data_IF_101947847340
#
_entry.id   IF_101947847340
#
_cell.length_a   1.000
_cell.length_b   1.000
_cell.length_c   1.000
_cell.angle_alpha   90.00
_cell.angle_beta   90.00
_cell.angle_gamma   90.00
#
_symmetry.space_group_name_H-M   'P 1'
#
loop_
_entity.id
_entity.type
_entity.pdbx_description
1 polymer ?
#
# COMPACT_ATOMS: atom_id res chain seq x y z
N UNK A 1 30.48 -5.16 0.04
CA UNK A 1 29.25 -5.81 1.03
C UNK A 1 28.18 -5.52 -0.04
N UNK A 2 27.45 -6.78 -0.58
CA UNK A 2 26.50 -6.88 -1.72
C UNK A 2 25.15 -6.79 -0.58
N UNK A 3 24.75 -5.76 -0.61
CA UNK A 3 23.46 -5.14 -0.24
C UNK A 3 23.17 -4.12 -0.83
N UNK A 4 21.94 -3.33 0.06
CA UNK A 4 20.93 -2.35 -0.71
C UNK A 4 22.22 -1.01 -0.15
N UNK A 5 23.42 -1.21 0.49
CA UNK A 5 23.52 -0.11 1.30
C UNK A 5 24.38 1.33 0.05
N UNK A 6 24.01 2.52 0.20
CA UNK A 6 24.54 3.06 -0.82
C UNK A 6 23.37 3.79 -2.13
N UNK A 7 22.16 3.06 -2.17
CA UNK A 7 21.17 3.47 -3.15
C UNK A 7 20.62 4.69 -2.63
N UNK A 8 20.66 5.42 -3.48
CA UNK A 8 20.21 7.01 -3.42
C UNK A 8 18.86 6.96 -4.19
N UNK A 9 18.01 8.09 -4.07
CA UNK A 9 16.47 8.18 -4.37
C UNK A 9 15.94 6.72 -4.30
N UNK A 10 15.55 5.97 -3.52
CA UNK A 10 15.28 4.40 -3.14
C UNK A 10 14.22 4.93 -3.07
N UNK A 11 12.48 4.18 -3.99
CA UNK A 11 11.71 4.37 -3.78
C UNK A 11 10.60 3.81 -2.85
N UNK A 12 11.07 3.85 -1.63
CA UNK A 12 11.04 3.44 -0.45
C UNK A 12 9.74 2.26 -0.17
N UNK A 13 10.07 1.02 -1.12
CA UNK A 13 8.89 -0.58 -1.35
C UNK A 13 8.79 -1.18 0.04
N UNK A 14 10.09 -1.06 0.51
CA UNK A 14 10.36 -2.20 1.92
C UNK A 14 10.60 -3.71 1.64
N UNK A 15 10.19 -4.00 0.62
CA UNK A 15 10.58 -5.17 -0.05
C UNK A 15 12.25 -5.92 0.45
N UNK A 16 12.88 -4.95 0.42
CA UNK A 16 14.35 -5.31 0.89
C UNK A 16 14.50 -5.73 2.72
N UNK A 17 13.62 -5.21 3.30
CA UNK A 17 13.39 -5.44 4.76
C UNK A 17 13.11 -7.14 4.88
N UNK A 18 11.73 -7.33 4.11
CA UNK A 18 11.28 -8.49 4.34
C UNK A 18 12.07 -9.78 3.92
N UNK A 19 12.65 -9.44 2.70
CA UNK A 19 13.70 -10.54 2.41
C UNK A 19 15.10 -10.54 2.97
N UNK A 20 15.49 -9.72 4.03
CA UNK A 20 16.55 -9.87 4.74
C UNK A 20 16.81 -11.02 5.40
N UNK A 21 17.48 -12.13 5.50
CA UNK A 21 17.50 -13.71 6.15
C UNK A 21 17.89 -13.28 7.55
N UNK A 22 18.43 -12.23 7.78
CA UNK A 22 19.42 -11.73 9.17
C UNK A 22 18.41 -10.80 9.61
N UNK A 23 17.49 -9.84 9.03
CA UNK A 23 16.18 -9.11 9.80
C UNK A 23 17.65 -7.97 10.13
N UNK A 24 18.07 -7.35 9.22
CA UNK A 24 19.13 -6.57 9.60
C UNK A 24 18.89 -4.96 8.82
N UNK A 25 17.31 -4.86 8.02
CA UNK A 25 17.17 -3.60 7.16
C UNK A 25 16.11 -3.67 7.58
N UNK A 26 15.88 -2.43 8.13
CA UNK A 26 14.89 -1.82 8.45
C UNK A 26 14.14 -0.39 8.02
N UNK A 27 12.99 0.08 7.64
CA UNK A 27 12.26 1.51 6.70
C UNK A 27 11.99 2.35 7.94
N UNK A 28 12.95 3.52 7.45
CA UNK A 28 12.50 4.35 8.39
C UNK A 28 12.14 6.14 7.38
N UNK A 29 11.45 7.02 7.77
CA UNK A 29 11.80 8.17 7.54
C UNK A 29 13.08 8.57 7.45
N UNK A 30 13.70 9.41 6.46
CA UNK A 30 14.64 10.36 6.02
C UNK A 30 14.03 11.39 6.14
N UNK A 31 15.78 12.44 6.53
CA UNK A 31 15.03 14.24 7.04
C UNK A 31 14.61 14.89 5.48
N UNK A 32 13.77 14.35 4.67
CA UNK A 32 12.96 14.50 3.51
C UNK A 32 11.57 14.15 3.55
N UNK A 33 11.13 13.22 4.61
CA UNK A 33 10.36 12.83 4.78
C UNK A 33 9.82 11.11 3.70
N UNK A 34 10.82 10.69 2.94
CA UNK A 34 10.50 9.25 2.85
C UNK A 34 11.06 8.50 3.09
N UNK A 35 10.38 6.97 2.94
CA UNK A 35 10.42 5.77 3.71
C UNK A 35 11.78 5.59 2.71
N UNK A 36 12.81 4.66 3.52
CA UNK A 36 14.29 4.35 2.95
C UNK A 36 14.47 3.17 3.78
N UNK A 37 15.30 2.33 3.23
CA UNK A 37 15.85 1.32 3.94
C UNK A 37 17.18 2.14 4.76
N UNK A 38 17.18 1.15 5.92
CA UNK A 38 18.45 1.82 7.33
C UNK A 38 19.02 0.08 7.17
N UNK A 39 19.87 0.37 7.62
CA UNK A 39 21.03 -1.20 7.48
C UNK A 39 20.87 -0.58 9.57
N UNK A 40 21.14 -1.86 10.13
CA UNK A 40 20.61 -1.57 11.57
C UNK A 40 22.44 -1.80 12.08
N UNK A 41 22.35 -3.04 11.56
CA UNK A 41 24.15 -3.60 11.59
C UNK A 41 24.66 -4.38 10.62
N UNK A 42 25.64 -3.62 10.59
CA UNK A 42 26.29 -4.12 9.05
C UNK A 42 27.38 -5.45 9.17
N UNK A 43 27.80 -5.54 10.56
CA UNK A 43 28.53 -6.58 10.57
C UNK A 43 28.45 -7.78 10.55
N UNK A 44 26.47 -8.16 10.82
CA UNK A 44 25.93 -9.44 10.61
C UNK A 44 25.19 -9.97 8.99
N UNK A 45 25.49 -8.85 8.43
CA UNK A 45 25.41 -9.08 7.09
C UNK A 45 26.47 -10.42 6.26
N UNK A 46 25.73 -11.14 5.78
CA UNK A 46 25.80 -12.14 5.26
C UNK A 46 25.89 -12.25 4.01
N UNK A 47 26.24 -11.22 3.28
CA UNK A 47 26.52 -10.80 1.68
C UNK A 47 25.68 -11.40 0.40
N UNK A 48 24.72 -11.80 0.93
CA UNK A 48 23.52 -13.12 0.32
C UNK A 48 23.19 -12.05 -1.26
N UNK A 49 23.30 -10.99 -1.09
CA UNK A 49 22.73 -10.25 -2.16
C UNK A 49 21.26 -10.27 -2.07
N UNK A 50 20.61 -10.86 -1.95
CA UNK A 50 18.76 -11.04 -1.67
C UNK A 50 18.72 -9.67 -2.13
N UNK A 51 18.74 -8.65 -0.62
CA UNK A 51 18.08 -7.62 -0.49
C UNK A 51 18.43 -6.42 -2.08
N UNK A 52 19.18 -6.70 -3.24
CA UNK A 52 19.55 -6.15 -4.21
C UNK A 52 18.77 -7.01 -5.33
N UNK A 53 18.83 -8.31 -5.24
CA UNK A 53 17.95 -8.50 -6.40
C UNK A 53 16.71 -8.74 -6.55
N UNK A 54 15.67 -8.56 -5.07
CA UNK A 54 14.43 -8.25 -5.27
C UNK A 54 14.07 -6.69 -5.57
N UNK A 55 15.06 -5.89 -5.06
CA UNK A 55 14.74 -4.70 -5.53
C UNK A 55 14.47 -3.87 -7.11
N UNK A 56 13.73 -3.69 -7.30
CA UNK A 56 12.89 -3.13 -8.95
C UNK A 56 13.87 -1.43 -9.05
N UNK A 57 14.40 -1.17 -8.23
CA UNK A 57 15.10 0.08 -8.36
C UNK A 57 16.42 -0.33 -9.16
N UNK A 58 17.02 -1.50 -8.84
CA UNK A 58 18.71 -1.61 -8.82
C UNK A 58 18.34 -2.45 -10.42
N UNK A 59 16.91 -2.34 -10.95
CA UNK A 59 16.72 -3.26 -12.36
C UNK A 59 16.43 -2.59 -13.51
N UNK A 60 16.98 -2.52 -14.32
CA UNK A 60 16.56 -1.61 -15.81
C UNK A 60 15.19 -1.57 -16.71
N UNK A 61 14.63 -3.38 -16.21
CA UNK A 61 13.43 -3.46 -17.02
C UNK A 61 12.84 -4.30 -15.62
N UNK A 62 11.74 -4.49 -15.67
CA UNK A 62 10.63 -4.71 -15.08
C UNK A 62 10.60 -6.37 -14.37
N UNK A 63 10.46 -6.99 -13.67
CA UNK A 63 10.41 -8.81 -13.25
C UNK A 63 9.40 -9.41 -14.71
N UNK A 64 8.59 -8.64 -15.14
CA UNK A 64 7.92 -9.28 -16.22
C UNK A 64 7.34 -8.16 -17.34
N UNK A 65 7.93 -8.20 -18.37
CA UNK A 65 7.60 -7.39 -19.50
C UNK A 65 5.88 -7.83 -19.99
N UNK A 66 5.36 -7.38 -19.54
CA UNK A 66 3.99 -7.54 -19.63
C UNK A 66 3.48 -6.87 -21.12
N UNK A 67 3.04 -7.43 -21.54
CA UNK A 67 2.39 -7.20 -23.19
C UNK A 67 1.06 -7.06 -22.64
N UNK A 68 -0.13 -6.16 -22.71
CA UNK A 68 -1.67 -6.53 -22.39
C UNK A 68 -2.12 -6.70 -23.17
N UNK A 69 -2.65 -8.28 -22.30
CA UNK A 69 -3.69 -9.51 -23.39
C UNK A 69 -4.57 -8.09 -23.89
N UNK A 70 -5.49 -7.68 -23.28
CA UNK A 70 -6.83 -6.66 -23.48
C UNK A 70 -6.79 -5.70 -22.55
N UNK A 71 -7.76 -4.57 -22.62
CA UNK A 71 -8.07 -3.76 -21.75
C UNK A 71 -9.62 -3.25 -21.77
N UNK A 72 -10.17 -3.03 -20.49
CA UNK A 72 -11.53 -2.75 -20.20
C UNK A 72 -11.51 -1.71 -19.62
N UNK A 73 -12.70 -0.90 -20.07
CA UNK A 73 -13.22 -0.27 -18.99
C UNK A 73 -14.54 -0.63 -18.12
N UNK A 74 -14.29 -0.49 -16.40
CA UNK A 74 -15.49 -2.07 -15.87
C UNK A 74 -15.54 -0.54 -14.40
N UNK A 75 -16.66 -0.84 -14.33
CA UNK A 75 -17.15 -0.52 -12.66
C UNK A 75 -17.71 -0.99 -12.00
N UNK A 76 -18.23 -1.22 -10.67
CA UNK A 76 -18.98 -1.91 -9.75
C UNK A 76 -20.21 -1.96 -10.29
N UNK A 77 -20.96 -2.80 -10.16
CA UNK A 77 -22.62 -2.37 -9.95
C UNK A 77 -23.08 -2.18 -8.74
N UNK A 78 -22.38 -2.27 -7.54
CA UNK A 78 -23.41 -1.63 -6.34
C UNK A 78 -22.84 -0.25 -6.61
N UNK A 79 -23.33 0.63 -6.04
CA UNK A 79 -23.64 1.95 -6.50
C UNK A 79 -22.45 2.69 -5.14
N UNK A 80 -22.74 1.73 -4.11
CA UNK A 80 -22.09 2.12 -2.39
C UNK A 80 -20.92 2.14 -2.96
N UNK A 81 -20.26 0.92 -3.23
CA UNK A 81 -19.30 0.19 -3.50
C UNK A 81 -18.10 1.35 -4.74
N UNK A 82 -19.17 2.02 -5.91
CA UNK A 82 -18.74 2.85 -6.76
C UNK A 82 -18.49 4.50 -6.43
N UNK A 83 -19.54 4.64 -5.48
CA UNK A 83 -19.21 6.05 -4.44
C UNK A 83 -17.73 6.10 -3.42
N UNK A 84 -17.79 4.92 -2.94
CA UNK A 84 -16.33 5.25 -2.17
C UNK A 84 -15.24 4.96 -2.38
N UNK A 85 -15.16 4.00 -3.40
CA UNK A 85 -13.90 4.02 -4.21
C UNK A 85 -13.42 5.26 -5.26
N UNK A 86 -12.67 5.35 -5.01
CA UNK A 86 -11.84 6.97 -5.89
C UNK A 86 -11.84 6.49 -7.41
N UNK A 87 -12.66 5.20 -8.22
CA UNK A 87 -12.99 5.68 -9.42
C UNK A 87 -14.14 4.35 -9.58
N UNK A 88 -13.59 3.57 -10.49
CA UNK A 88 -15.10 2.13 -10.58
C UNK A 88 -15.30 1.55 -9.70
N UNK A 89 -14.41 1.11 -8.66
CA UNK A 89 -14.19 0.23 -7.73
C UNK A 89 -13.78 -1.46 -7.94
N UNK A 90 -13.06 -1.19 -9.30
CA UNK A 90 -12.53 -2.83 -9.55
C UNK A 90 -11.61 -3.77 -9.13
N UNK A 91 -10.72 -2.48 -8.20
CA UNK A 91 -9.66 -3.48 -7.30
C UNK A 91 -10.39 -4.08 -5.88
N UNK A 92 -11.54 -3.28 -5.54
CA UNK A 92 -12.19 -3.87 -4.61
C UNK A 92 -12.71 -4.85 -4.91
N UNK A 93 -13.58 -5.11 -6.30
CA UNK A 93 -14.38 -6.35 -6.52
C UNK A 93 -13.33 -7.27 -6.97
N UNK A 94 -12.41 -7.43 -7.06
CA UNK A 94 -11.33 -8.14 -7.68
C UNK A 94 -10.73 -9.20 -5.84
N UNK A 95 -10.54 -8.30 -5.09
CA UNK A 95 -10.51 -8.63 -3.67
C UNK A 95 -11.41 -9.15 -3.17
N UNK A 96 -12.74 -8.66 -3.58
CA UNK A 96 -14.02 -9.21 -2.31
C UNK A 96 -14.60 -11.05 -3.10
N UNK A 97 -13.95 -10.50 -4.54
CA UNK A 97 -14.16 -12.23 -5.64
C UNK A 97 -13.02 -12.88 -5.16
N UNK A 98 -11.82 -12.89 -4.61
CA UNK A 98 -10.82 -13.78 -4.52
C UNK A 98 -10.77 -14.00 -2.80
N UNK A 99 -11.16 -13.26 -2.02
CA UNK A 99 -11.73 -13.84 -0.76
C UNK A 99 -12.67 -14.79 -0.38
N UNK A 100 -13.58 -14.76 -1.86
CA UNK A 100 -14.93 -15.65 -1.64
C UNK A 100 -13.67 -16.79 -2.16
N UNK A 101 -12.99 -16.65 -3.17
CA UNK A 101 -12.24 -17.97 -3.47
C UNK A 101 -10.87 -18.83 -2.37
N UNK A 102 -10.87 -18.53 -1.21
CA UNK A 102 -9.93 -18.19 -0.32
C UNK A 102 -8.91 -18.06 -0.54
N UNK A 103 -8.39 -16.76 -1.03
CA UNK A 103 -7.31 -15.67 -1.14
C UNK A 103 -7.06 -14.57 0.00
N UNK A 104 -6.18 -14.27 0.69
CA UNK A 104 -6.36 -13.62 1.54
C UNK A 104 -6.04 -11.81 0.51
N UNK A 105 -5.99 -10.82 1.20
CA UNK A 105 -5.97 -9.67 0.71
C UNK A 105 -4.90 -8.71 1.40
N UNK A 106 -3.49 -8.39 0.37
CA UNK A 106 -2.74 -7.70 1.41
C UNK A 106 -2.53 -6.31 0.71
N UNK A 107 -3.81 -5.41 1.38
CA UNK A 107 -4.47 -4.19 0.84
C UNK A 107 -4.20 -2.97 1.56
N UNK A 108 -4.10 -1.96 1.77
CA UNK A 108 -3.48 -0.30 2.39
C UNK A 108 -4.85 0.17 3.01
N UNK A 109 -4.07 0.42 3.93
CA UNK A 109 -5.42 1.56 4.84
C UNK A 109 -4.76 3.15 5.27
N UNK A 110 -5.57 3.88 6.00
CA UNK A 110 -5.21 4.71 6.73
C UNK A 110 -4.97 4.39 8.00
N UNK A 111 -4.09 4.43 8.89
CA UNK A 111 -3.90 4.13 10.08
C UNK A 111 -3.43 5.54 10.87
N UNK A 112 -5.03 6.41 11.47
CA UNK A 112 -5.05 7.81 11.61
C UNK A 112 -4.39 7.40 13.43
N UNK A 113 -4.30 7.00 14.33
CA UNK A 113 -3.45 6.24 15.07
C UNK A 113 -1.73 6.24 15.34
N UNK A 114 -1.17 6.01 13.90
CA UNK A 114 -0.16 6.15 13.41
C UNK A 114 0.63 7.37 12.33
N UNK A 115 -0.84 7.73 12.08
CA UNK A 115 -0.83 9.49 11.26
C UNK A 115 -0.26 8.08 10.11
N UNK A 116 -0.53 7.38 9.60
CA UNK A 116 0.27 6.55 8.07
C UNK A 116 -0.44 5.94 7.39
N UNK A 117 -0.16 5.51 5.75
CA UNK A 117 -1.01 4.76 4.80
C UNK A 117 0.06 3.33 5.34
N UNK A 118 -0.41 1.82 5.67
CA UNK A 118 0.23 0.98 5.94
C UNK A 118 -0.52 -0.33 5.31
N UNK A 119 0.52 -1.43 4.87
CA UNK A 119 0.34 -2.32 3.78
C UNK A 119 -0.70 -3.36 5.53
N UNK A 120 -1.89 -3.91 4.89
CA UNK A 120 -1.95 -4.97 6.09
C UNK A 120 -2.99 -6.03 5.26
N UNK A 121 -3.45 -7.17 6.00
CA UNK A 121 -3.94 -8.33 5.53
C UNK A 121 -5.28 -8.68 6.14
N UNK A 122 -6.22 -8.40 4.68
CA UNK A 122 -7.57 -8.85 4.98
C UNK A 122 -7.74 -10.43 4.77
N UNK A 123 -9.14 -10.50 5.27
CA UNK A 123 -9.06 -11.86 5.39
C UNK A 123 -10.81 -11.96 5.31
N UNK A 124 -11.61 -10.91 5.18
CA UNK A 124 -12.93 -11.00 5.43
C UNK A 124 -12.97 -9.90 4.35
N UNK A 125 -14.54 -9.16 3.97
CA UNK A 125 -14.95 -8.29 3.22
C UNK A 125 -15.09 -7.31 3.44
N UNK A 126 -15.52 -7.40 5.50
CA UNK A 126 -15.25 -6.47 6.72
C UNK A 126 -14.05 -5.90 6.83
N UNK A 127 -12.82 -6.77 6.50
CA UNK A 127 -11.71 -6.36 6.75
C UNK A 127 -11.06 -5.31 5.79
N UNK A 128 -11.87 -6.06 4.25
CA UNK A 128 -11.20 -5.32 2.86
C UNK A 128 -11.59 -3.69 2.78
N UNK A 129 -12.94 -3.83 3.48
CA UNK A 129 -13.68 -1.70 2.91
C UNK A 129 -12.36 -0.71 3.69
N UNK A 130 -11.63 -1.17 4.56
CA UNK A 130 -10.45 -0.05 5.11
C UNK A 130 -9.32 -0.12 3.90
N UNK A 131 -9.33 -0.94 2.94
CA UNK A 131 -8.39 -0.59 1.72
C UNK A 131 -9.12 -0.12 0.71
N UNK A 132 -10.77 0.63 0.47
CA UNK A 132 -11.41 1.53 -0.41
C UNK A 132 -10.29 2.49 -0.15
N UNK A 133 -10.27 3.14 -2.32
CA UNK A 133 -10.22 4.49 -1.64
C UNK A 133 -8.43 5.06 -1.99
N UNK A 134 -8.08 5.43 -3.02
CA UNK A 134 -6.75 5.67 -2.88
C UNK A 134 -6.04 6.83 -1.82
N UNK A 135 -4.26 6.28 -0.97
CA UNK A 135 -4.13 7.05 -0.13
C UNK A 135 -2.48 8.05 -0.71
N UNK A 136 -3.10 8.96 -1.48
CA UNK A 136 -1.81 9.86 -1.84
C UNK A 136 -0.97 10.40 -0.47
N UNK A 137 -0.46 9.55 -0.27
CA UNK A 137 0.96 9.48 1.00
C UNK A 137 2.23 8.18 0.47
N UNK A 138 2.72 8.07 0.81
CA UNK A 138 3.63 6.70 0.74
C UNK A 138 3.61 6.02 1.88
N UNK A 139 2.99 4.58 1.21
CA UNK A 139 2.97 3.41 2.36
C UNK A 139 3.76 2.76 3.27
N UNK A 140 3.56 2.51 4.63
CA UNK A 140 4.54 1.65 5.32
C UNK A 140 4.30 0.42 5.10
N UNK A 141 5.06 -0.29 4.34
CA UNK A 141 4.51 -1.86 3.57
C UNK A 141 5.04 -3.10 4.69
N UNK A 142 5.98 -3.08 5.29
CA UNK A 142 6.74 -3.92 6.02
C UNK A 142 5.89 -5.48 6.94
N UNK A 143 5.16 -4.14 7.77
CA UNK A 143 4.27 -4.95 8.72
C UNK A 143 2.84 -6.21 7.58
N UNK A 144 2.44 -5.39 6.82
CA UNK A 144 1.85 -6.04 5.50
C UNK A 144 2.17 -7.22 4.36
N UNK A 145 3.40 -6.96 4.26
CA UNK A 145 4.29 -7.65 3.94
C UNK A 145 5.22 -9.02 4.19
N UNK A 146 5.48 -8.80 6.05
CA UNK A 146 6.09 -9.93 6.67
C UNK A 146 4.54 -10.47 7.01
N UNK A 147 3.63 -10.51 7.23
CA UNK A 147 2.12 -11.32 7.31
C UNK A 147 2.00 -12.20 6.29
N UNK A 148 2.45 -12.23 5.32
CA UNK A 148 2.11 -13.08 3.76
C UNK A 148 2.85 -14.42 4.24
N UNK A 149 2.09 -15.16 4.59
CA UNK A 149 2.64 -16.61 4.47
C UNK A 149 3.09 -17.15 2.79
N UNK A 150 4.08 -17.38 2.11
CA UNK A 150 4.10 -17.84 0.93
C UNK A 150 3.79 -19.19 0.56
N UNK A 151 3.08 -19.41 1.68
CA UNK A 151 2.40 -20.85 0.97
C UNK A 151 0.87 -21.15 1.03
N UNK A 152 0.87 -19.80 1.43
CA UNK A 152 -0.92 -19.43 1.03
C UNK A 152 -1.22 -18.71 0.09
N UNK A 153 -2.63 -18.31 -0.91
CA UNK A 153 -3.14 -17.81 -1.58
C UNK A 153 -3.32 -16.19 -1.05
N UNK A 154 -2.63 -15.37 -1.96
CA UNK A 154 -3.12 -13.97 -1.85
C UNK A 154 -2.99 -12.86 -2.83
N UNK A 155 -4.06 -12.24 -3.07
CA UNK A 155 -3.96 -10.83 -3.85
C UNK A 155 -2.78 -9.79 -3.46
N UNK A 156 -2.17 -9.25 -3.34
CA UNK A 156 -1.45 -7.92 -3.43
C UNK A 156 -1.51 -7.08 -3.64
N UNK A 157 -1.72 -5.82 -3.19
CA UNK A 157 -2.50 -4.62 -3.69
C UNK A 157 -1.36 -3.58 -4.12
N UNK A 158 -0.79 -2.92 -4.71
CA UNK A 158 0.70 -1.85 -4.21
C UNK A 158 0.45 -1.03 -5.53
N UNK A 159 1.84 -0.27 -5.48
CA UNK A 159 2.01 0.82 -6.27
C UNK A 159 2.79 -0.42 -7.45
N UNK A 160 3.60 0.46 -8.87
CA UNK A 160 3.73 -0.98 -9.37
C UNK A 160 5.85 -0.79 -8.98
N UNK A 161 6.24 -0.09 -8.40
CA UNK A 161 7.66 -0.27 -7.54
C UNK A 161 7.85 -1.20 -6.96
N UNK A 162 6.01 -1.40 -5.87
CA UNK A 162 6.12 -2.43 -4.78
C UNK A 162 5.73 -3.54 -4.96
N UNK A 163 4.87 -3.65 -6.72
CA UNK A 163 5.24 -4.83 -7.15
C UNK A 163 5.62 -5.62 -8.00
N UNK A 164 6.45 -4.88 -8.22
CA UNK A 164 7.59 -5.21 -9.43
C UNK A 164 8.66 -6.01 -7.90
N UNK A 165 9.26 -5.20 -7.29
CA UNK A 165 9.91 -5.62 -6.17
C UNK A 165 9.52 -7.30 -5.29
N UNK A 166 8.19 -6.94 -5.13
CA UNK A 166 7.60 -8.11 -4.31
C UNK A 166 7.61 -9.12 -5.19
N UNK A 167 7.45 -8.73 -6.90
CA UNK A 167 7.57 -9.75 -7.83
C UNK A 167 8.87 -11.13 -7.80
N UNK A 168 9.56 -9.86 -7.45
CA UNK A 168 10.98 -10.86 -7.76
C UNK A 168 10.92 -11.51 -6.75
N UNK A 169 10.56 -11.40 -5.47
CA UNK A 169 11.17 -11.32 -4.02
C UNK A 169 10.05 -13.02 -4.35
N UNK A 170 8.89 -13.12 -4.39
CA UNK A 170 8.30 -14.31 -4.27
C UNK A 170 8.99 -15.21 -5.60
N UNK A 171 9.28 -15.17 -6.42
CA UNK A 171 10.14 -15.65 -7.55
C UNK A 171 11.26 -16.38 -7.06
N UNK A 172 12.25 -15.77 -6.01
CA UNK A 172 13.26 -16.01 -5.51
C UNK A 172 13.13 -17.10 -4.39
N UNK A 173 11.65 -17.61 -4.43
CA UNK A 173 11.32 -18.17 -3.43
C UNK A 173 10.39 -18.96 -3.91
N UNK A 174 10.57 -19.50 -5.43
CA UNK A 174 9.42 -19.97 -6.29
C UNK A 174 7.93 -20.48 -5.50
N UNK A 175 7.50 -18.93 -5.37
CA UNK A 175 6.00 -18.96 -4.70
C UNK A 175 4.99 -18.08 -5.64
N UNK A 176 5.12 -17.90 -6.69
CA UNK A 176 4.80 -17.14 -7.72
C UNK A 176 3.17 -17.73 -7.85
N UNK A 177 3.03 -19.10 -7.97
CA UNK A 177 1.53 -19.46 -8.14
C UNK A 177 1.00 -19.53 -7.29
N UNK A 178 1.42 -19.02 -6.08
CA UNK A 178 0.06 -18.77 -5.36
C UNK A 178 0.02 -17.40 -5.16
N UNK A 179 0.07 -16.12 -5.88
CA UNK A 179 -0.04 -14.76 -5.68
C UNK A 179 -0.19 -14.59 -6.75
N UNK A 180 -1.46 -13.05 -6.97
CA UNK A 180 -2.19 -12.69 -7.70
C UNK A 180 -1.70 -11.22 -7.14
N UNK A 181 -0.95 -10.52 -8.36
CA UNK A 181 -0.21 -9.00 -8.08
C UNK A 181 -1.43 -8.29 -8.81
N UNK A 182 -2.07 -7.16 -8.26
CA UNK A 182 -2.46 -6.03 -9.10
C UNK A 182 -1.58 -4.73 -8.93
N UNK A 183 -1.19 -3.93 -9.70
CA UNK A 183 -0.42 -2.62 -9.65
C UNK A 183 -1.91 -1.65 -10.33
N UNK A 184 -1.20 -0.11 -10.03
CA UNK A 184 -1.92 0.90 -10.69
C UNK A 184 -1.45 1.85 -11.03
N UNK A 185 -2.13 2.77 -11.50
CA UNK A 185 -1.17 4.11 -12.27
C UNK A 185 -0.63 4.87 -11.13
N UNK A 186 0.69 5.01 -10.91
CA UNK A 186 1.11 5.94 -9.99
C UNK A 186 1.68 6.88 -10.21
N UNK A 187 1.73 8.01 -10.44
CA UNK A 187 2.95 9.04 -10.83
C UNK A 187 4.17 9.15 -9.76
N UNK A 188 3.65 9.96 -8.21
CA UNK A 188 4.54 10.06 -7.38
C UNK A 188 4.04 9.92 -5.95
N UNK A 189 4.57 10.41 -5.02
CA UNK A 189 4.16 9.95 -3.50
C UNK A 189 4.58 11.65 -2.78
N UNK A 190 3.73 12.27 -2.49
CA UNK A 190 4.33 13.41 -1.68
C UNK A 190 5.49 13.23 -0.28
N UNK A 191 6.15 13.87 0.17
CA UNK A 191 6.62 13.58 1.60
C UNK A 191 5.92 13.63 2.34
N UNK A 192 5.86 12.93 3.38
CA UNK A 192 5.12 12.55 4.79
C UNK A 192 5.43 13.51 5.89
N UNK A 193 6.43 14.57 5.61
CA UNK A 193 6.41 15.90 6.35
C UNK A 193 5.23 17.04 6.08
N UNK A 194 4.74 16.75 4.55
CA UNK A 194 3.71 17.83 3.92
C UNK A 194 2.46 17.15 4.12
N UNK A 195 2.54 16.30 4.65
CA UNK A 195 0.64 15.40 4.74
C UNK A 195 1.04 16.18 6.52
N UNK A 196 2.21 15.70 7.43
CA UNK A 196 1.64 16.08 8.47
C UNK A 196 1.58 17.27 9.25
N UNK A 197 2.39 18.35 8.61
CA UNK A 197 1.91 19.74 8.31
C UNK A 197 0.52 19.50 7.81
N UNK A 198 0.10 18.85 6.92
CA UNK A 198 -1.63 19.30 6.27
C UNK A 198 -1.94 18.95 7.82
N UNK A 199 -2.23 18.14 8.24
CA UNK A 199 -3.02 16.98 9.05
C UNK A 199 -2.89 18.33 10.50
N UNK A 200 -1.49 18.70 10.57
CA UNK A 200 -1.55 19.91 11.98
C UNK A 200 -2.30 21.09 11.94
N UNK A 201 -2.81 21.49 10.36
CA UNK A 201 -3.46 22.43 10.33
C UNK A 201 -5.24 22.22 10.38
N UNK A 202 -5.04 20.95 9.64
CA UNK A 202 -6.92 20.62 9.87
C UNK A 202 -6.94 20.40 11.36
N UNK A 203 -6.22 19.65 12.14
CA UNK A 203 -6.91 19.29 13.27
C UNK A 203 -6.99 20.59 14.20
N UNK A 204 -6.71 21.47 14.14
CA UNK A 204 -6.37 22.83 14.57
C UNK A 204 -8.06 23.57 14.26
N UNK A 205 -9.04 22.69 13.16
CA UNK A 205 -10.20 22.93 12.99
C UNK A 205 -11.23 21.77 13.49
N UNK A 206 -11.05 20.55 13.12
CA UNK A 206 -11.69 19.28 13.15
C UNK A 206 -11.43 18.67 14.56
N UNK A 207 -10.51 19.24 15.74
CA UNK A 207 -9.67 18.38 16.39
C UNK A 207 -8.81 17.18 15.90
N UNK A 208 -8.76 16.27 16.58
CA UNK A 208 -7.61 15.35 16.16
C UNK A 208 -8.39 14.45 15.06
N UNK A 209 -8.08 14.01 13.75
CA UNK A 209 -8.52 13.42 13.08
C UNK A 209 -8.61 11.98 13.13
N UNK A 210 -10.13 11.17 13.06
CA UNK A 210 -10.69 10.00 13.21
C UNK A 210 -10.53 9.28 11.95
N UNK A 211 -10.73 10.07 10.24
CA UNK A 211 -11.36 9.67 8.88
C UNK A 211 -10.20 10.27 8.21
N UNK A 212 -9.98 9.47 7.37
CA UNK A 212 -8.72 11.00 5.90
C UNK A 212 -9.62 10.23 4.54
N UNK A 213 -9.81 10.40 3.78
CA UNK A 213 -10.22 10.07 2.34
C UNK A 213 -10.12 11.04 1.04
N UNK A 214 -9.13 10.37 0.25
CA UNK A 214 -8.38 11.26 -1.08
C UNK A 214 -9.73 10.90 -2.34
N UNK A 215 -9.58 11.42 -2.80
CA UNK A 215 -10.48 11.14 -4.75
C UNK A 215 -11.79 11.25 -4.00
N UNK A 216 -12.73 11.93 -2.79
CA UNK A 216 -14.05 11.76 -2.39
C UNK A 216 -14.81 12.22 -3.41
N UNK A 217 -16.12 11.40 -3.63
CA UNK A 217 -17.11 12.25 -4.87
C UNK A 217 -18.20 13.25 -4.41
N UNK A 218 -17.68 13.78 -3.25
CA UNK A 218 -18.85 15.00 -2.47
C UNK A 218 -19.17 16.17 -3.67
N UNK A 219 -18.41 16.38 -4.52
CA UNK A 219 -19.01 17.46 -5.34
C UNK A 219 -18.64 16.78 -6.55
N UNK A 220 -18.59 15.23 -6.79
CA UNK A 220 -19.09 14.38 -8.23
C UNK A 220 -17.76 14.28 -8.11
N UNK A 221 -17.23 13.25 -10.00
CA UNK A 221 -16.46 12.36 -9.77
C UNK A 221 -15.39 13.18 -10.93
N UNK A 222 -15.58 14.40 -11.70
CA UNK A 222 -14.72 15.18 -12.36
C UNK A 222 -13.92 16.05 -11.47
N UNK A 223 -14.36 16.46 -10.16
CA UNK A 223 -14.10 17.02 -9.63
C UNK A 223 -12.97 16.12 -7.91
N UNK A 224 -12.29 15.09 -8.99
CA UNK A 224 -11.41 13.81 -8.48
C UNK A 224 -10.39 14.54 -6.79
N UNK A 225 -10.36 16.00 -7.20
CA UNK A 225 -8.88 16.41 -6.59
C UNK A 225 -9.73 16.13 -4.73
N UNK A 226 -10.93 16.21 -4.45
CA UNK A 226 -11.31 16.56 -3.03
C UNK A 226 -10.67 15.49 -1.96
N UNK A 227 -10.92 15.89 -0.95
CA UNK A 227 -10.98 15.53 -0.24
C UNK A 227 -11.50 15.43 1.63
N UNK A 228 -11.77 14.50 2.05
CA UNK A 228 -12.78 14.68 3.20
C UNK A 228 -11.88 14.17 4.17
N UNK A 229 -11.95 14.88 5.48
CA UNK A 229 -11.23 14.58 6.46
C UNK A 229 -12.07 15.17 7.62
N UNK A 230 -12.18 14.22 8.75
CA UNK A 230 -13.09 13.79 9.45
C UNK A 230 -12.44 13.92 10.92
N UNK A 231 -12.44 14.66 12.29
CA UNK A 231 -11.84 14.61 13.50
C UNK A 231 -13.46 14.87 14.75
N UNK A 232 -12.81 14.97 15.56
CA UNK A 232 -13.43 14.50 16.90
C UNK A 232 -14.29 15.54 17.18
N UNK A 233 -14.11 17.24 16.78
CA UNK A 233 -15.05 18.14 16.50
C UNK A 233 -16.13 18.24 15.64
N UNK A 234 -15.68 17.40 14.19
CA UNK A 234 -16.57 17.72 13.10
C UNK A 234 -17.43 16.59 12.42
N UNK A 235 -17.09 15.67 13.25
CA UNK A 235 -17.83 14.17 12.98
C UNK A 235 -17.35 13.05 13.69
N UNK A 236 -18.47 12.49 14.08
CA UNK A 236 -18.14 10.71 14.74
C UNK A 236 -17.09 10.22 14.24
N UNK A 237 -16.55 9.98 15.24
CA UNK A 237 -15.84 8.75 14.46
C UNK A 237 -16.20 7.51 14.07
N UNK A 238 -15.63 7.32 12.89
CA UNK A 238 -16.39 5.83 11.88
C UNK A 238 -15.76 5.02 12.73
N UNK A 239 -16.59 3.66 13.04
CA UNK A 239 -16.86 2.60 13.71
C UNK A 239 -16.66 1.55 11.98
N UNK A 240 -15.66 0.97 11.70
CA UNK A 240 -15.23 -0.10 10.58
C UNK A 240 -15.67 -1.03 11.21
N UNK A 241 -16.41 -1.49 11.76
CA UNK A 241 -17.32 -2.84 12.45
C UNK A 241 -18.94 -2.39 12.14
N UNK A 242 -19.20 -1.70 12.63
CA UNK A 242 -20.55 -0.88 11.90
C UNK A 242 -20.72 -1.07 10.38
N UNK A 243 -21.04 -2.26 9.72
CA UNK A 243 -21.63 -2.10 9.04
C UNK A 243 -22.47 -0.87 8.25
N UNK A 244 -22.17 -0.29 7.63
CA UNK A 244 -22.79 0.89 7.16
C UNK A 244 -24.58 0.99 6.79
N UNK A 245 -25.14 1.69 7.69
CA UNK A 245 -26.18 2.68 7.32
C UNK A 245 -25.84 4.22 6.96
N UNK A 246 -25.33 3.74 5.64
CA UNK A 246 -24.68 5.06 4.77
C UNK A 246 -24.94 4.94 3.41
#
# INVERSE_FOLDING_TARGET
MKNIIGIKDCYGCGVCAISCPKHIIEIQLNEDGFYEPHITDKDLCIDCGICRDVCSFLHDKPAVINVPHKSYAAWSHDAAIRRKCSSGGIGYEIGRTLLSEGYKVCGVRYNVEKGRAEHYIASSVEELIQSIGSKYIQSYTVDGFNAINRKEKYLVTGTPCQIDSFRRYIRKFNAEDNFILMDFFCHAVPSKLMWDKYINNIEKITGKITYASWRNKFTGWHDSWAMSIDGELTGKPIDWHDSYNI
#
